data_IF_268151303072
#
_entry.id   IF_268151303072
#
_cell.length_a   1.000
_cell.length_b   1.000
_cell.length_c   1.000
_cell.angle_alpha   90.00
_cell.angle_beta   90.00
_cell.angle_gamma   90.00
#
_symmetry.space_group_name_H-M   'P 1'
#
loop_
_entity.id
_entity.type
_entity.pdbx_description
1 polymer ?
#
# COMPACT_ATOMS: atom_id res chain seq x y z
N UNK A 1 23.87 -40.05 -12.91
CA UNK A 1 24.06 -40.15 -14.36
C UNK A 1 23.29 -41.23 -14.83
N UNK A 2 22.48 -41.12 -16.35
CA UNK A 2 21.62 -42.21 -16.71
C UNK A 2 20.28 -41.72 -16.24
N UNK A 3 19.25 -41.54 -17.29
CA UNK A 3 19.28 -41.30 -18.89
C UNK A 3 18.01 -41.99 -19.16
N UNK A 4 17.00 -40.35 -19.84
CA UNK A 4 16.27 -40.94 -20.65
C UNK A 4 15.61 -42.12 -21.04
N UNK A 5 14.92 -42.74 -21.36
CA UNK A 5 14.10 -43.63 -22.16
C UNK A 5 12.55 -43.16 -22.76
N UNK A 6 12.37 -42.83 -24.08
CA UNK A 6 10.84 -42.51 -24.74
C UNK A 6 10.28 -43.69 -24.48
N UNK A 7 9.04 -43.65 -24.59
CA UNK A 7 7.89 -44.35 -25.67
C UNK A 7 6.54 -44.06 -26.00
N UNK A 8 6.82 -43.83 -27.21
CA UNK A 8 5.55 -43.45 -28.13
C UNK A 8 4.11 -44.67 -27.87
N UNK A 9 2.69 -44.37 -27.92
CA UNK A 9 2.24 -44.60 -28.86
C UNK A 9 0.80 -43.66 -28.19
N UNK A 10 0.30 -43.12 -29.72
CA UNK A 10 -0.72 -43.21 -30.83
C UNK A 10 -2.24 -43.09 -30.40
N UNK A 11 -2.27 -41.84 -31.38
CA UNK A 11 -3.99 -41.64 -31.83
C UNK A 11 -4.80 -42.76 -32.14
N UNK A 12 -6.12 -42.83 -31.90
CA UNK A 12 -7.06 -43.64 -32.50
C UNK A 12 -8.54 -42.83 -31.37
N UNK A 13 -9.10 -42.13 -32.09
CA UNK A 13 -10.07 -41.68 -33.06
C UNK A 13 -11.41 -42.53 -32.52
N UNK A 14 -12.76 -41.05 -32.86
CA UNK A 14 -13.91 -41.45 -33.09
C UNK A 14 -14.25 -42.06 -31.50
N UNK A 15 -15.63 -41.26 -31.27
CA UNK A 15 -16.29 -40.30 -31.60
C UNK A 15 -17.51 -40.10 -30.50
N UNK A 16 -18.14 -38.94 -30.53
CA UNK A 16 -19.47 -38.55 -29.91
C UNK A 16 -20.77 -39.37 -29.35
N UNK A 17 -20.35 -39.05 -28.16
CA UNK A 17 -21.78 -39.18 -27.38
C UNK A 17 -21.82 -37.81 -26.14
N UNK A 18 -22.87 -37.21 -26.68
CA UNK A 18 -23.41 -36.07 -25.92
C UNK A 18 -24.56 -36.81 -25.06
N UNK A 19 -23.68 -36.14 -23.91
CA UNK A 19 -24.57 -36.12 -22.80
C UNK A 19 -23.43 -35.94 -21.11
N UNK A 20 -23.90 -35.36 -19.97
CA UNK A 20 -23.26 -34.62 -18.84
C UNK A 20 -21.87 -34.07 -18.82
N UNK A 21 -22.80 -32.47 -19.61
CA UNK A 21 -21.61 -31.54 -19.88
C UNK A 21 -21.58 -30.69 -18.03
N UNK A 22 -21.27 -31.23 -16.98
CA UNK A 22 -21.54 -30.62 -15.90
C UNK A 22 -20.40 -31.10 -14.55
N UNK A 23 -19.15 -31.88 -15.08
CA UNK A 23 -18.36 -32.39 -14.10
C UNK A 23 -16.84 -31.78 -14.53
N UNK A 24 -16.24 -31.72 -15.71
CA UNK A 24 -15.18 -31.61 -15.90
C UNK A 24 -14.93 -30.26 -15.47
N UNK A 25 -15.95 -29.17 -15.49
CA UNK A 25 -15.32 -27.67 -14.98
C UNK A 25 -14.97 -27.53 -13.88
N UNK A 26 -15.19 -28.15 -12.67
CA UNK A 26 -14.92 -28.05 -11.35
C UNK A 26 -13.76 -28.12 -10.96
N UNK A 27 -12.82 -28.68 -11.56
CA UNK A 27 -11.10 -29.24 -11.40
C UNK A 27 -10.24 -28.48 -12.25
N UNK A 28 -10.75 -27.70 -13.52
CA UNK A 28 -9.82 -26.33 -14.19
C UNK A 28 -9.82 -25.38 -12.82
N UNK A 29 -10.96 -24.88 -12.14
CA UNK A 29 -11.34 -23.79 -11.53
C UNK A 29 -10.49 -23.25 -10.15
N UNK A 30 -10.17 -24.63 -9.54
CA UNK A 30 -9.67 -24.80 -8.24
C UNK A 30 -7.95 -24.17 -8.34
N UNK A 31 -7.03 -23.99 -9.45
CA UNK A 31 -5.55 -24.06 -9.82
C UNK A 31 -5.15 -22.80 -9.45
N UNK A 32 -5.27 -21.23 -9.49
CA UNK A 32 -4.81 -20.26 -9.87
C UNK A 32 -5.46 -19.32 -8.68
N UNK A 33 -5.65 -19.59 -7.31
CA UNK A 33 -5.04 -18.84 -5.86
C UNK A 33 -3.43 -19.58 -5.59
N UNK A 34 -2.45 -19.33 -6.61
CA UNK A 34 -1.16 -19.28 -6.23
C UNK A 34 -1.07 -18.09 -5.43
N UNK A 35 -0.97 -18.31 -4.17
CA UNK A 35 -0.45 -17.29 -3.31
C UNK A 35 0.07 -16.02 -3.90
N UNK A 36 0.07 -14.83 -3.91
CA UNK A 36 0.70 -13.44 -3.70
C UNK A 36 0.49 -13.30 -2.71
N UNK A 37 1.65 -13.59 -1.88
CA UNK A 37 2.25 -13.41 -0.10
C UNK A 37 2.34 -11.17 -0.71
N UNK A 38 1.58 -10.75 -1.41
CA UNK A 38 2.11 -9.53 -1.31
C UNK A 38 1.56 -9.17 0.34
N UNK A 39 2.36 -8.82 0.86
CA UNK A 39 2.45 -8.60 2.32
C UNK A 39 0.97 -7.22 2.28
N UNK A 40 0.22 -7.08 1.94
CA UNK A 40 -0.60 -6.23 2.57
C UNK A 40 -0.46 -5.83 3.88
N UNK A 41 -0.20 -4.28 3.88
CA UNK A 41 0.08 -3.65 4.92
C UNK A 41 -1.44 -3.77 5.42
N UNK A 42 -1.36 -3.51 6.88
CA UNK A 42 -2.10 -3.22 8.05
C UNK A 42 -2.88 -1.65 7.23
N UNK A 43 -2.42 -1.02 7.08
CA UNK A 43 -2.47 0.55 6.47
C UNK A 43 -2.92 0.91 5.14
N UNK A 44 -3.60 0.65 4.55
CA UNK A 44 -4.22 1.43 2.76
C UNK A 44 -3.52 2.72 2.26
N UNK A 45 -3.22 2.84 1.42
CA UNK A 45 -2.70 3.84 1.07
C UNK A 45 -3.53 4.85 1.06
N UNK A 46 -4.78 5.13 1.31
CA UNK A 46 -5.33 6.43 1.71
C UNK A 46 -5.01 7.07 3.66
N UNK A 47 -5.30 6.15 4.21
CA UNK A 47 -4.89 6.24 5.17
C UNK A 47 -3.68 6.57 5.66
N UNK A 48 -2.39 5.77 5.13
CA UNK A 48 -1.45 6.16 5.15
C UNK A 48 -0.79 7.42 4.58
N UNK A 49 -1.39 7.96 3.52
CA UNK A 49 -1.64 9.22 2.92
C UNK A 49 -1.81 10.43 3.74
N UNK A 50 -2.83 10.14 4.24
CA UNK A 50 -3.33 10.96 5.65
C UNK A 50 -2.36 10.49 6.91
N UNK A 51 -1.92 10.12 7.10
CA UNK A 51 -0.71 10.09 8.29
C UNK A 51 0.13 10.64 7.89
N UNK A 52 0.41 10.60 6.77
CA UNK A 52 2.19 11.39 6.66
C UNK A 52 1.48 12.89 6.11
N UNK A 53 0.62 13.21 6.04
CA UNK A 53 -0.34 14.77 6.14
C UNK A 53 -0.09 15.35 7.43
N UNK A 54 -0.47 14.91 8.25
CA UNK A 54 -0.64 15.03 9.45
C UNK A 54 0.78 14.87 9.97
N UNK A 55 1.79 14.39 10.04
CA UNK A 55 3.03 14.08 10.54
C UNK A 55 3.58 15.61 9.84
N UNK A 56 3.70 15.90 8.80
CA UNK A 56 4.07 16.57 7.62
C UNK A 56 3.46 18.07 8.41
N UNK A 57 2.34 18.03 8.39
CA UNK A 57 2.18 19.67 9.50
C UNK A 57 2.31 19.72 10.58
N UNK A 58 2.32 18.64 11.23
CA UNK A 58 3.38 18.93 12.79
C UNK A 58 4.64 19.37 12.84
N UNK A 59 5.47 18.33 12.20
CA UNK A 59 6.22 18.93 11.63
C UNK A 59 6.74 20.63 11.13
N UNK A 60 6.09 21.38 10.29
CA UNK A 60 5.74 22.76 9.76
C UNK A 60 5.46 23.54 11.04
N UNK A 61 4.14 22.86 11.79
CA UNK A 61 3.83 23.27 13.30
C UNK A 61 5.43 23.67 14.00
N UNK A 62 5.93 22.60 13.79
CA UNK A 62 7.15 22.67 15.10
C UNK A 62 8.39 23.39 14.76
N UNK A 63 8.49 23.37 13.27
CA UNK A 63 9.80 24.62 13.03
C UNK A 63 9.47 25.80 13.31
N UNK A 64 7.71 26.36 13.55
CA UNK A 64 7.99 27.89 13.72
C UNK A 64 7.50 27.63 15.27
N UNK A 65 7.69 26.88 16.51
CA UNK A 65 8.15 27.29 17.83
C UNK A 65 9.54 27.44 18.05
N UNK A 66 10.11 28.21 18.52
CA UNK A 66 11.56 28.50 19.01
C UNK A 66 11.45 27.73 20.17
N UNK A 67 12.02 25.99 20.01
CA UNK A 67 12.18 25.29 20.95
C UNK A 67 14.05 24.95 21.02
N UNK A 68 14.80 24.63 21.66
CA UNK A 68 15.85 23.95 21.82
C UNK A 68 16.10 22.91 21.09
N UNK A 69 15.13 22.17 21.06
CA UNK A 69 15.47 20.66 20.41
C UNK A 69 14.29 20.43 19.68
N UNK A 70 14.02 20.14 18.72
CA UNK A 70 12.69 19.76 17.09
C UNK A 70 13.36 18.49 17.64
N UNK A 71 14.01 17.88 17.77
CA UNK A 71 14.03 16.12 17.58
C UNK A 71 13.23 15.69 18.63
N UNK A 72 13.31 15.98 20.29
CA UNK A 72 12.50 15.18 20.93
C UNK A 72 11.04 15.94 20.86
N UNK A 73 10.77 16.91 20.40
CA UNK A 73 9.53 17.05 19.75
C UNK A 73 8.82 16.09 18.75
N UNK A 74 8.77 16.12 17.66
CA UNK A 74 9.39 15.26 16.59
C UNK A 74 8.65 13.99 16.99
N UNK A 75 9.33 13.77 17.89
CA UNK A 75 9.17 12.42 18.28
C UNK A 75 7.80 12.01 19.24
N UNK A 76 7.74 12.59 20.07
CA UNK A 76 6.65 13.23 20.90
C UNK A 76 5.22 13.53 19.64
N UNK A 77 4.90 14.23 18.58
CA UNK A 77 4.38 14.54 17.63
C UNK A 77 3.74 13.55 16.86
N UNK A 78 4.78 12.67 16.53
CA UNK A 78 4.64 11.48 15.70
C UNK A 78 4.15 10.25 16.70
N UNK A 79 4.37 10.28 18.09
CA UNK A 79 3.88 9.00 18.72
C UNK A 79 2.67 9.33 18.69
N UNK A 80 1.76 10.51 18.93
CA UNK A 80 0.71 11.39 19.38
C UNK A 80 -0.12 10.88 17.78
N UNK A 81 -0.14 11.20 17.06
CA UNK A 81 -0.61 11.09 15.62
C UNK A 81 -0.70 9.54 15.50
N UNK A 82 0.38 8.91 15.37
CA UNK A 82 0.43 7.30 14.95
C UNK A 82 -0.76 6.33 15.97
N UNK A 83 -0.88 7.21 17.36
CA UNK A 83 -1.79 6.86 18.71
C UNK A 83 -3.65 7.54 17.90
N UNK A 84 -3.24 8.72 17.29
CA UNK A 84 -4.98 8.98 16.51
C UNK A 84 -5.04 8.38 15.63
N UNK A 85 -4.16 7.59 15.04
CA UNK A 85 -4.45 6.44 13.24
C UNK A 85 -5.01 5.24 14.44
N UNK A 86 -4.85 4.99 15.59
CA UNK A 86 -5.28 3.56 16.06
C UNK A 86 -3.92 2.68 15.58
N UNK A 87 -2.58 3.57 15.69
CA UNK A 87 -1.40 2.26 14.68
C UNK A 87 -0.47 2.11 15.51
N UNK A 88 0.43 1.15 15.64
CA UNK A 88 2.12 0.90 16.22
C UNK A 88 2.78 1.84 15.55
N UNK A 89 4.20 2.58 15.79
CA UNK A 89 5.40 2.52 15.34
C UNK A 89 5.83 1.30 14.41
N UNK A 90 5.48 0.56 14.65
CA UNK A 90 5.96 -1.22 13.88
C UNK A 90 5.06 -0.88 12.45
N UNK A 91 3.59 -0.89 12.67
CA UNK A 91 2.74 -1.20 11.46
C UNK A 91 3.34 0.10 10.57
N UNK A 92 3.70 1.47 11.12
CA UNK A 92 3.70 2.27 10.41
C UNK A 92 4.63 2.50 9.59
N UNK A 93 6.11 1.74 10.35
CA UNK A 93 7.60 1.54 9.68
C UNK A 93 6.88 0.37 8.69
N UNK A 94 6.37 -0.48 8.79
CA UNK A 94 6.23 -1.72 7.83
C UNK A 94 5.43 -0.85 6.48
N UNK A 95 4.48 0.00 6.56
CA UNK A 95 3.60 0.54 5.22
C UNK A 95 4.93 1.58 4.83
N UNK A 96 5.56 2.64 5.93
CA UNK A 96 6.35 3.30 5.42
C UNK A 96 7.39 2.52 4.07
N UNK A 97 7.91 1.20 4.65
CA UNK A 97 8.79 0.88 3.52
C UNK A 97 8.34 0.30 2.31
N UNK A 98 6.97 -0.45 2.52
CA UNK A 98 6.34 -0.70 1.40
C UNK A 98 6.11 0.44 0.35
N UNK A 99 5.32 1.68 0.57
CA UNK A 99 5.10 2.17 -0.25
C UNK A 99 6.09 3.61 -0.49
N UNK A 100 7.08 3.17 0.31
CA UNK A 100 8.81 4.00 -0.07
C UNK A 100 9.54 3.31 -1.10
N UNK A 101 9.21 1.67 -1.26
CA UNK A 101 9.83 1.11 -2.08
C UNK A 101 9.93 1.91 -3.78
N UNK A 102 8.65 1.84 -4.24
CA UNK A 102 8.60 2.61 -5.64
C UNK A 102 8.72 4.26 -5.29
N UNK A 103 9.79 4.49 -5.44
CA UNK A 103 10.03 6.06 -5.11
C UNK A 103 9.33 7.19 -6.21
N UNK A 104 8.63 6.21 -7.18
CA UNK A 104 8.07 7.24 -7.91
C UNK A 104 6.88 7.55 -7.63
N UNK A 105 5.93 6.48 -7.54
CA UNK A 105 4.70 6.60 -6.42
C UNK A 105 5.04 7.29 -5.28
N UNK A 106 5.98 6.77 -4.39
CA UNK A 106 5.97 7.57 -3.26
C UNK A 106 6.00 9.46 -3.53
N UNK A 107 7.36 9.76 -4.48
CA UNK A 107 7.51 11.12 -4.94
C UNK A 107 5.79 11.66 -5.00
N UNK A 108 5.09 11.05 -5.96
CA UNK A 108 3.98 11.55 -6.62
C UNK A 108 2.55 12.00 -5.68
N UNK A 109 2.70 11.04 -4.24
CA UNK A 109 2.51 11.15 -3.21
C UNK A 109 2.40 12.04 -2.47
N UNK A 110 4.17 12.54 -1.89
CA UNK A 110 4.08 13.22 -1.45
C UNK A 110 4.28 15.06 -2.40
N UNK A 111 4.05 14.84 -3.32
CA UNK A 111 3.90 15.97 -4.40
C UNK A 111 1.93 16.16 -4.19
N UNK A 112 1.62 15.11 -3.97
CA UNK A 112 0.17 15.29 -3.90
C UNK A 112 -0.51 15.88 -2.10
N UNK A 113 0.52 15.70 -1.43
CA UNK A 113 0.35 16.33 0.30
C UNK A 113 0.85 17.71 -0.17
N UNK A 114 1.78 18.34 -0.33
CA UNK A 114 2.26 18.92 -0.79
C UNK A 114 1.30 20.19 -1.11
N UNK A 115 0.59 19.76 -2.07
CA UNK A 115 -0.56 20.63 -2.82
C UNK A 115 -1.66 20.63 -2.00
N UNK A 116 -2.03 19.75 -1.46
CA UNK A 116 -3.45 19.80 -0.49
C UNK A 116 -2.96 20.98 1.13
N UNK A 117 -1.66 20.70 1.05
CA UNK A 117 -1.17 21.63 2.30
C UNK A 117 -1.62 23.21 1.76
N UNK A 118 -1.01 23.50 0.83
CA UNK A 118 -0.56 24.87 0.05
C UNK A 118 -2.30 25.29 -0.29
N UNK A 119 -3.17 24.77 -0.85
CA UNK A 119 -4.93 24.42 -0.87
C UNK A 119 -5.72 25.00 0.00
N UNK A 120 -5.02 24.47 1.15
CA UNK A 120 -5.44 25.15 2.59
C UNK A 120 -5.15 26.06 2.67
N UNK A 121 -3.88 26.05 3.14
CA UNK A 121 -3.54 27.44 3.62
C UNK A 121 -3.65 28.86 2.75
N UNK A 122 -3.59 28.79 1.54
CA UNK A 122 -4.60 29.49 0.66
C UNK A 122 -6.11 29.89 0.96
N UNK A 123 -6.92 28.55 1.26
CA UNK A 123 -8.27 28.94 1.75
C UNK A 123 -8.50 30.12 3.58
N UNK A 124 -7.29 29.75 4.19
CA UNK A 124 -7.61 30.19 5.38
C UNK A 124 -7.24 31.73 5.50
N UNK A 125 -6.17 32.16 4.11
CA UNK A 125 -5.46 33.43 4.35
C UNK A 125 -7.12 33.76 3.79
N UNK A 126 -7.78 33.66 2.63
CA UNK A 126 -8.78 33.86 1.96
C UNK A 126 -10.29 34.22 3.09
N UNK A 127 -10.15 33.67 4.36
CA UNK A 127 -10.97 34.09 5.09
C UNK A 127 -10.76 34.80 6.30
N UNK A 128 -9.14 35.08 6.64
CA UNK A 128 -8.93 35.79 7.61
C UNK A 128 -9.24 37.25 6.67
N UNK A 129 -9.20 37.44 4.92
CA UNK A 129 -8.85 38.54 4.64
C UNK A 129 -10.82 39.65 4.73
N UNK A 130 -11.77 38.22 4.99
CA UNK A 130 -12.94 39.53 5.28
C UNK A 130 -13.41 39.30 6.85
#
# INVERSE_FOLDING_TARGET
MIGITKVHCRRLWQSSIRTKSSIFLLILGGLVLNSCNEETPSVDEEHFEKILLDIQLAEALLQSYPVDSHDIYRGLFIEDILRQHQLTREEFNVAYHLYAEDHKAFQRMQERLKKKVYDAEKIEDLNLAY
#
